data_IF_464175772175
#
_entry.id   IF_464175772175
#
_cell.length_a   1.000
_cell.length_b   1.000
_cell.length_c   1.000
_cell.angle_alpha   90.00
_cell.angle_beta   90.00
_cell.angle_gamma   90.00
#
_symmetry.space_group_name_H-M   'P 1'
#
loop_
_entity.id
_entity.type
_entity.pdbx_description
1 polymer ?
#
# COMPACT_ATOMS: atom_id res chain seq x y z
N UNK A 1 -1.74 -14.03 66.02
CA UNK A 1 -1.30 -15.65 65.89
C UNK A 1 -1.05 -16.07 64.52
N UNK A 2 -0.46 -17.20 63.99
CA UNK A 2 -0.12 -17.32 62.58
C UNK A 2 0.34 -16.70 61.62
N UNK A 3 1.08 -17.71 60.49
CA UNK A 3 1.93 -16.67 59.63
C UNK A 3 1.82 -17.57 58.08
N UNK A 4 2.90 -17.71 57.60
CA UNK A 4 2.90 -18.33 56.58
C UNK A 4 2.94 -18.40 55.16
N UNK A 5 3.82 -17.38 54.29
CA UNK A 5 4.97 -17.47 52.94
C UNK A 5 4.54 -18.45 52.11
N UNK A 6 5.10 -18.08 50.62
CA UNK A 6 5.03 -17.52 49.25
C UNK A 6 5.64 -18.76 48.68
N UNK A 7 4.76 -18.66 47.37
CA UNK A 7 5.06 -19.02 46.10
C UNK A 7 4.32 -18.32 44.54
N UNK A 8 5.04 -18.55 43.11
CA UNK A 8 6.26 -19.06 42.49
C UNK A 8 6.70 -17.99 41.35
N UNK A 9 7.33 -17.68 41.33
CA UNK A 9 8.08 -17.52 39.77
C UNK A 9 8.09 -18.83 38.77
N UNK A 10 7.55 -18.26 37.94
CA UNK A 10 7.47 -19.39 36.73
C UNK A 10 8.58 -18.45 35.47
N UNK A 11 9.65 -19.46 35.65
CA UNK A 11 10.39 -19.36 34.25
C UNK A 11 9.72 -20.16 33.12
N UNK A 12 9.32 -19.27 31.72
CA UNK A 12 9.44 -20.22 30.71
C UNK A 12 10.30 -19.95 29.84
N UNK A 13 10.71 -21.59 29.53
CA UNK A 13 12.05 -21.87 28.87
C UNK A 13 11.76 -21.53 27.26
N UNK A 14 12.76 -21.08 26.93
CA UNK A 14 12.70 -20.77 25.52
C UNK A 14 13.02 -21.67 24.56
N UNK A 15 12.21 -22.42 24.36
CA UNK A 15 12.25 -23.84 23.18
C UNK A 15 12.93 -23.34 21.73
N UNK A 16 14.10 -23.78 21.28
CA UNK A 16 15.05 -23.43 20.28
C UNK A 16 13.83 -24.29 19.24
N UNK A 17 13.65 -24.12 17.83
CA UNK A 17 12.91 -25.05 16.92
C UNK A 17 14.43 -25.47 15.89
N UNK A 18 13.99 -26.66 15.76
CA UNK A 18 15.53 -27.35 14.70
C UNK A 18 15.81 -27.47 13.61
N UNK A 19 16.84 -26.93 13.26
CA UNK A 19 17.96 -27.41 12.05
C UNK A 19 17.22 -28.29 10.64
N UNK A 20 16.49 -27.69 9.86
CA UNK A 20 16.59 -28.68 8.83
C UNK A 20 17.61 -28.52 7.49
N UNK A 21 18.39 -29.59 7.42
CA UNK A 21 19.47 -29.94 6.23
C UNK A 21 18.78 -30.60 5.17
N UNK A 22 19.36 -30.15 4.23
CA UNK A 22 19.70 -31.09 2.88
C UNK A 22 18.15 -31.27 2.12
N UNK A 23 18.54 -30.59 0.72
CA UNK A 23 18.91 -31.77 -0.34
C UNK A 23 19.29 -30.03 -1.54
N UNK A 24 20.75 -30.65 -1.64
CA UNK A 24 20.93 -30.35 -3.10
C UNK A 24 19.90 -30.89 -4.57
N UNK A 25 19.69 -29.66 -5.33
CA UNK A 25 18.97 -30.54 -6.74
C UNK A 25 20.03 -29.66 -7.79
N UNK A 26 21.52 -30.40 -8.49
CA UNK A 26 21.83 -29.41 -9.64
C UNK A 26 21.46 -30.00 -11.01
N UNK A 27 20.61 -28.79 -11.95
CA UNK A 27 21.24 -29.11 -12.84
C UNK A 27 20.53 -27.42 -13.79
N UNK A 28 21.24 -26.79 -14.68
CA UNK A 28 20.67 -26.26 -15.98
C UNK A 28 21.57 -25.27 -15.59
N UNK A 29 22.28 -24.45 -16.45
CA UNK A 29 22.77 -24.90 -17.91
C UNK A 29 21.93 -24.12 -19.00
N UNK A 30 21.81 -22.75 -19.42
CA UNK A 30 22.92 -22.37 -20.17
C UNK A 30 23.06 -21.11 -20.43
N UNK A 31 23.37 -20.29 -20.22
CA UNK A 31 23.99 -19.16 -20.72
C UNK A 31 24.76 -19.12 -22.36
N UNK A 32 24.12 -18.30 -23.07
CA UNK A 32 24.55 -17.49 -24.35
C UNK A 32 25.79 -16.40 -24.67
N UNK A 33 26.97 -16.55 -24.90
CA UNK A 33 27.31 -15.31 -25.03
C UNK A 33 27.60 -14.77 -26.29
N UNK A 34 27.88 -13.48 -26.37
CA UNK A 34 28.64 -12.48 -27.25
C UNK A 34 27.71 -11.43 -28.71
N UNK A 35 27.66 -10.79 -28.10
CA UNK A 35 27.07 -9.74 -29.23
C UNK A 35 28.53 -9.68 -30.57
N UNK A 36 27.56 -9.78 -31.80
CA UNK A 36 27.81 -9.31 -33.32
C UNK A 36 27.48 -9.08 -33.99
N UNK A 37 28.15 -7.15 -34.46
CA UNK A 37 27.41 -6.31 -35.11
C UNK A 37 27.74 -6.95 -36.52
N UNK A 38 26.76 -6.63 -37.67
CA UNK A 38 26.72 -6.80 -39.08
C UNK A 38 25.61 -5.40 -39.68
N UNK A 39 26.46 -4.71 -40.45
CA UNK A 39 26.46 -3.82 -41.41
C UNK A 39 25.56 -4.18 -42.52
N UNK A 40 24.09 -3.40 -43.01
CA UNK A 40 24.10 -2.90 -44.32
C UNK A 40 22.92 -3.21 -44.89
N UNK A 41 22.32 -1.88 -45.10
CA UNK A 41 21.73 -1.47 -45.90
C UNK A 41 20.02 -2.13 -46.68
N UNK A 42 19.04 -0.81 -47.13
CA UNK A 42 18.18 -0.53 -47.75
C UNK A 42 17.04 0.39 -47.26
N UNK A 43 17.32 1.11 -47.62
CA UNK A 43 16.35 1.65 -48.95
C UNK A 43 14.81 2.14 -48.85
N UNK A 44 14.52 3.22 -49.35
CA UNK A 44 13.06 3.61 -49.60
C UNK A 44 12.33 4.34 -48.64
N UNK A 45 12.06 4.82 -48.35
CA UNK A 45 10.79 5.97 -48.77
C UNK A 45 10.39 7.42 -48.46
N UNK A 46 10.82 8.34 -49.25
CA UNK A 46 10.29 9.44 -49.34
C UNK A 46 8.84 9.66 -48.89
N UNK A 47 8.22 9.88 -47.51
CA UNK A 47 6.89 10.92 -47.66
C UNK A 47 7.19 11.76 -46.44
N UNK A 48 6.62 13.08 -47.19
CA UNK A 48 6.83 14.13 -46.21
C UNK A 48 5.78 14.30 -45.15
N UNK A 49 6.14 13.76 -44.44
CA UNK A 49 5.38 14.20 -43.11
C UNK A 49 5.54 15.57 -42.16
N UNK A 50 4.53 16.63 -42.33
CA UNK A 50 4.37 17.70 -41.28
C UNK A 50 4.37 17.35 -39.75
N UNK A 51 5.29 18.48 -39.16
CA UNK A 51 5.83 17.83 -37.70
C UNK A 51 4.22 18.28 -37.12
N UNK A 52 3.67 17.42 -36.28
CA UNK A 52 2.17 18.08 -35.66
C UNK A 52 2.66 18.98 -34.58
N UNK A 53 2.06 20.37 -34.60
CA UNK A 53 2.25 21.39 -33.79
C UNK A 53 2.44 20.96 -32.43
N UNK A 54 3.21 21.96 -31.54
CA UNK A 54 3.41 21.70 -30.33
C UNK A 54 1.80 21.78 -29.36
N UNK A 55 1.80 20.52 -28.49
CA UNK A 55 0.76 19.82 -27.28
C UNK A 55 1.74 20.53 -25.92
N UNK A 56 1.26 21.37 -25.51
CA UNK A 56 1.47 22.09 -24.27
C UNK A 56 1.05 21.17 -22.61
N UNK A 57 0.71 20.50 -22.91
CA UNK A 57 0.39 19.50 -22.19
C UNK A 57 0.83 17.65 -22.18
N UNK A 58 2.22 17.55 -22.63
CA UNK A 58 2.63 16.21 -22.91
C UNK A 58 3.86 16.09 -22.27
N UNK A 59 3.71 16.81 -21.21
CA UNK A 59 4.81 16.58 -19.60
C UNK A 59 4.96 15.22 -18.92
N UNK A 60 3.78 14.92 -19.30
CA UNK A 60 3.86 13.39 -18.52
C UNK A 60 4.04 12.10 -19.10
N UNK A 61 5.33 11.72 -19.87
CA UNK A 61 5.93 10.69 -20.60
C UNK A 61 7.16 10.19 -19.56
N UNK A 62 6.72 8.80 -19.37
CA UNK A 62 8.05 8.20 -18.53
C UNK A 62 8.59 8.68 -17.02
N UNK A 63 7.27 7.81 -16.30
CA UNK A 63 7.50 7.55 -15.03
C UNK A 63 8.20 6.34 -15.34
N UNK A 64 9.76 6.17 -14.94
CA UNK A 64 10.72 5.42 -14.85
C UNK A 64 9.69 4.95 -13.29
N UNK A 65 9.59 3.96 -13.46
CA UNK A 65 9.64 3.02 -12.22
C UNK A 65 10.92 2.50 -11.34
N UNK A 66 11.28 3.88 -10.80
CA UNK A 66 12.28 4.03 -10.18
C UNK A 66 11.69 2.94 -8.41
N UNK A 67 11.68 1.97 -8.38
CA UNK A 67 11.57 1.24 -7.13
C UNK A 67 12.32 1.83 -6.09
N UNK A 68 11.99 2.86 -4.89
CA UNK A 68 12.05 3.85 -4.41
C UNK A 68 13.11 3.11 -3.37
N UNK A 69 12.92 1.93 -3.27
CA UNK A 69 13.64 0.88 -1.94
C UNK A 69 12.89 1.04 -1.25
N UNK A 70 11.72 1.83 -1.31
CA UNK A 70 10.41 1.56 0.00
C UNK A 70 10.35 0.25 0.70
N UNK A 71 10.43 0.04 1.74
CA UNK A 71 10.05 -1.08 2.80
C UNK A 71 8.43 -1.14 3.77
N UNK A 72 8.21 -2.04 3.54
CA UNK A 72 6.49 -2.01 4.65
C UNK A 72 7.26 -2.29 6.23
N UNK A 73 6.89 -1.92 6.88
CA UNK A 73 7.03 -2.52 8.54
C UNK A 73 5.89 -3.62 8.65
N UNK A 74 6.78 -4.67 9.57
CA UNK A 74 6.05 -5.95 9.45
C UNK A 74 4.88 -5.50 10.49
N UNK A 75 4.63 -4.47 11.25
CA UNK A 75 3.07 -4.69 11.54
C UNK A 75 2.32 -4.11 10.68
N UNK A 76 2.28 -3.96 9.39
CA UNK A 76 1.44 -3.42 8.35
C UNK A 76 0.59 -4.09 8.06
N UNK A 77 0.75 -5.85 8.21
CA UNK A 77 -0.05 -7.19 7.61
C UNK A 77 -0.74 -7.33 9.21
N UNK A 78 -0.09 -7.72 10.14
CA UNK A 78 -0.87 -7.53 11.63
C UNK A 78 -2.15 -6.79 11.51
N UNK A 79 -1.43 -5.42 11.54
CA UNK A 79 -2.50 -4.09 11.71
C UNK A 79 -3.65 -4.52 10.95
N UNK A 80 -3.52 -4.94 9.30
CA UNK A 80 -4.41 -5.55 8.37
C UNK A 80 -5.37 -6.67 8.50
N UNK A 81 -4.76 -7.59 8.94
CA UNK A 81 -5.46 -8.63 9.65
C UNK A 81 -6.57 -8.34 11.03
N UNK A 82 -5.93 -7.54 12.00
CA UNK A 82 -6.90 -6.97 13.00
C UNK A 82 -8.11 -6.34 12.78
N UNK A 83 -7.95 -5.11 11.07
CA UNK A 83 -9.03 -4.54 11.11
C UNK A 83 -10.02 -5.74 10.25
N UNK A 84 -9.61 -6.66 9.27
CA UNK A 84 -10.66 -7.31 9.28
C UNK A 84 -11.21 -8.67 9.49
N UNK A 85 -10.26 -9.39 10.17
CA UNK A 85 -11.31 -10.38 11.02
C UNK A 85 -11.23 -10.07 12.76
N UNK A 86 -10.90 -9.01 13.22
CA UNK A 86 -11.32 -8.79 14.68
C UNK A 86 -12.33 -7.33 14.85
N UNK A 87 -12.59 -6.87 13.23
CA UNK A 87 -12.93 -5.61 13.54
C UNK A 87 -12.73 -4.52 14.34
N UNK A 88 -11.49 -4.75 14.42
CA UNK A 88 -10.96 -3.59 16.04
C UNK A 88 -10.41 -2.20 15.83
N UNK A 89 -10.83 -1.83 14.30
CA UNK A 89 -10.33 -0.70 13.84
C UNK A 89 -11.50 -0.37 12.95
N UNK A 90 -12.28 0.84 13.07
CA UNK A 90 -12.78 1.82 11.47
C UNK A 90 -12.21 2.30 10.74
N UNK A 91 -10.62 2.35 10.81
CA UNK A 91 -9.70 2.69 9.64
C UNK A 91 -8.72 2.41 10.28
N UNK A 92 -7.05 2.53 9.63
CA UNK A 92 -5.83 2.66 9.58
C UNK A 92 -5.34 3.40 8.85
N UNK A 93 -4.54 4.62 9.29
CA UNK A 93 -3.62 5.82 8.71
C UNK A 93 -2.36 5.07 8.28
N UNK A 94 -2.08 5.29 7.58
CA UNK A 94 -0.15 4.89 7.02
C UNK A 94 1.01 5.90 6.80
N UNK A 95 1.85 5.80 7.14
CA UNK A 95 2.46 6.87 6.30
C UNK A 95 3.66 6.31 5.62
N UNK A 96 4.51 7.28 5.23
CA UNK A 96 5.96 6.77 4.65
C UNK A 96 6.99 7.76 5.40
N UNK A 97 7.61 7.15 6.33
CA UNK A 97 8.84 7.86 6.55
C UNK A 97 10.44 7.53 5.83
N UNK A 98 10.42 8.76 5.49
CA UNK A 98 11.53 8.97 4.42
C UNK A 98 13.10 8.70 5.12
N UNK A 99 13.38 8.51 6.33
CA UNK A 99 14.46 8.54 6.82
C UNK A 99 14.54 7.16 7.02
N UNK A 100 13.75 6.28 7.39
CA UNK A 100 14.00 4.80 7.48
C UNK A 100 13.68 3.92 6.31
N UNK A 101 13.09 4.58 4.90
CA UNK A 101 13.02 4.13 3.66
C UNK A 101 11.55 3.17 4.13
N UNK A 102 10.45 3.00 4.78
CA UNK A 102 9.61 2.45 5.25
C UNK A 102 8.06 2.37 5.00
N UNK A 103 7.41 1.97 5.36
CA UNK A 103 5.66 2.21 5.32
C UNK A 103 5.32 1.85 6.87
N UNK A 104 5.00 3.08 7.44
CA UNK A 104 4.24 2.09 9.09
C UNK A 104 3.06 3.22 9.20
N UNK A 105 2.65 2.74 10.06
CA UNK A 105 1.17 2.45 10.99
C UNK A 105 1.56 4.21 11.15
N UNK A 106 0.99 4.78 10.88
CA UNK A 106 0.94 6.27 11.79
C UNK A 106 -0.49 6.81 13.00
N UNK A 107 -1.27 6.08 12.41
CA UNK A 107 -3.05 5.79 13.18
C UNK A 107 -3.52 4.72 13.46
N UNK A 108 -4.74 4.59 13.93
CA UNK A 108 -5.17 2.90 13.91
C UNK A 108 -6.58 4.03 14.37
N UNK A 109 -7.46 3.97 14.37
CA UNK A 109 -9.04 4.58 14.36
C UNK A 109 -10.43 3.10 14.86
N UNK A 110 -10.33 3.68 16.42
CA UNK A 110 -11.23 2.82 17.21
C UNK A 110 -12.86 2.52 16.51
N UNK A 111 -13.54 2.00 16.90
CA UNK A 111 -14.46 1.04 16.11
C UNK A 111 -15.65 2.82 15.91
N UNK A 112 -15.57 3.41 17.46
CA UNK A 112 -16.32 4.31 17.81
C UNK A 112 -16.22 5.57 17.23
N UNK A 113 -15.05 5.84 16.04
CA UNK A 113 -14.73 7.11 15.60
C UNK A 113 -15.13 6.85 14.43
N UNK A 114 -15.70 8.29 13.73
CA UNK A 114 -16.76 8.58 12.76
C UNK A 114 -16.02 9.01 11.52
N UNK A 115 -16.99 9.05 10.40
CA UNK A 115 -16.00 9.22 9.39
C UNK A 115 -15.47 11.00 8.92
N UNK A 116 -15.76 11.71 9.88
CA UNK A 116 -15.56 12.75 10.32
C UNK A 116 -13.95 12.78 10.88
N UNK A 117 -14.35 12.10 12.09
CA UNK A 117 -13.12 11.96 12.37
C UNK A 117 -11.43 11.69 11.50
N UNK A 118 -12.09 10.50 10.53
CA UNK A 118 -11.04 9.56 10.00
C UNK A 118 -10.48 11.16 8.67
N UNK A 119 -11.57 11.97 8.02
CA UNK A 119 -11.21 12.75 7.25
C UNK A 119 -10.27 13.80 8.21
N UNK A 120 -10.94 14.18 9.28
CA UNK A 120 -9.85 15.32 9.99
C UNK A 120 -8.90 14.89 10.40
N UNK A 121 -8.54 13.94 10.04
CA UNK A 121 -7.00 13.13 10.73
C UNK A 121 -6.09 12.95 9.34
N UNK A 122 -6.53 13.22 8.30
CA UNK A 122 -5.65 13.17 6.97
C UNK A 122 -5.65 14.69 6.98
N UNK A 123 -4.21 14.64 6.67
CA UNK A 123 -3.10 16.16 6.38
C UNK A 123 -3.56 17.10 5.46
N UNK A 124 -3.73 18.31 5.38
CA UNK A 124 -4.01 18.66 3.97
C UNK A 124 -2.92 18.64 3.17
N UNK A 125 -1.64 18.77 3.65
CA UNK A 125 -0.41 19.35 3.06
C UNK A 125 0.19 18.46 3.01
N UNK A 126 0.22 17.14 2.93
CA UNK A 126 1.00 15.81 3.05
C UNK A 126 0.15 14.17 2.50
N UNK A 127 0.93 13.58 1.93
CA UNK A 127 0.01 12.13 1.57
C UNK A 127 0.02 11.35 2.55
N UNK A 128 -1.14 10.55 2.10
CA UNK A 128 -1.65 9.40 3.19
C UNK A 128 -1.83 8.11 2.38
N UNK A 129 -1.80 7.11 3.28
CA UNK A 129 -2.52 5.43 2.63
C UNK A 129 -3.51 5.32 4.18
N UNK A 130 -4.61 4.87 3.56
CA UNK A 130 -5.57 4.42 4.80
C UNK A 130 -6.24 3.37 4.15
N UNK A 131 -6.52 2.64 5.20
CA UNK A 131 -7.94 1.26 5.06
C UNK A 131 -9.08 2.10 5.71
N UNK A 132 -10.46 1.52 5.37
CA UNK A 132 -11.29 2.08 6.00
C UNK A 132 -12.60 0.95 5.42
N UNK A 133 -12.76 0.76 6.81
CA UNK A 133 -14.01 -0.52 6.49
C UNK A 133 -14.97 0.23 6.54
N UNK A 134 -15.86 -0.43 5.46
CA UNK A 134 -17.44 0.46 5.91
C UNK A 134 -18.48 -0.68 5.65
N UNK A 135 -18.81 -0.55 6.51
CA UNK A 135 -19.95 -1.93 6.96
C UNK A 135 -21.60 -1.14 6.28
N UNK A 136 -22.21 -1.74 5.61
CA UNK A 136 -23.34 -1.31 5.13
C UNK A 136 -24.72 -2.69 5.25
N UNK A 137 -25.54 -2.35 5.43
CA UNK A 137 -26.63 -4.04 5.16
C UNK A 137 -27.18 -3.83 4.27
N UNK A 138 -27.65 -5.15 3.26
CA UNK A 138 -28.48 -4.82 2.25
C UNK A 138 -29.92 -5.08 2.43
N UNK A 139 -30.22 -4.73 1.76
CA UNK A 139 -32.02 -4.87 1.69
C UNK A 139 -32.96 -6.02 2.74
N UNK A 140 -31.64 -7.21 2.27
CA UNK A 140 -32.08 -8.29 3.35
C UNK A 140 -32.11 -8.24 4.29
N UNK A 141 -31.75 -7.49 5.19
CA UNK A 141 -31.14 -7.20 6.43
C UNK A 141 -29.92 -7.98 7.11
N UNK A 142 -29.28 -8.17 6.02
CA UNK A 142 -27.44 -9.24 6.06
C UNK A 142 -26.60 -7.69 6.28
N UNK A 143 -26.24 -7.85 7.38
CA UNK A 143 -24.97 -6.99 7.73
C UNK A 143 -23.39 -7.01 7.22
N UNK A 144 -22.98 -6.27 6.13
CA UNK A 144 -22.13 -6.98 5.34
C UNK A 144 -20.78 -5.71 5.20
N UNK A 145 -19.56 -5.51 4.99
CA UNK A 145 -18.72 -4.92 4.99
C UNK A 145 -17.53 -4.76 4.14
N UNK A 146 -17.13 -3.85 3.44
CA UNK A 146 -16.12 -3.24 2.22
C UNK A 146 -15.25 -2.75 2.84
N UNK A 147 -13.89 -3.00 2.50
CA UNK A 147 -12.50 -2.66 3.03
C UNK A 147 -12.02 -1.85 1.88
N UNK A 148 -11.72 -0.52 2.40
CA UNK A 148 -11.15 0.69 0.84
C UNK A 148 -9.65 0.89 1.13
N UNK A 149 -9.10 0.66 -0.12
CA UNK A 149 -7.38 1.19 -0.02
C UNK A 149 -7.63 3.13 -0.66
N UNK A 150 -7.60 4.05 0.11
CA UNK A 150 -7.58 4.77 -0.11
C UNK A 150 -6.32 5.69 0.13
N UNK A 151 -5.34 6.12 -1.61
CA UNK A 151 -4.18 6.79 -1.24
C UNK A 151 -4.46 8.00 -1.58
N UNK A 152 -4.39 8.89 -0.39
CA UNK A 152 -4.73 10.46 -0.08
C UNK A 152 -3.33 11.15 -0.75
N UNK A 153 -3.58 11.92 -1.19
CA UNK A 153 -2.19 12.88 -2.28
C UNK A 153 -3.17 14.48 -2.39
N UNK A 154 -2.83 15.02 -1.31
CA UNK A 154 -3.36 16.30 -1.76
C UNK A 154 -3.01 17.11 -2.61
N UNK A 155 -3.64 18.19 -3.57
CA UNK A 155 -3.16 19.38 -4.41
C UNK A 155 -1.69 20.25 -3.89
N UNK A 156 -2.21 20.36 -2.38
CA UNK A 156 -0.60 21.25 -1.77
C UNK A 156 0.26 20.34 -1.15
N UNK A 157 0.24 19.02 -1.27
CA UNK A 157 1.30 18.21 -1.31
C UNK A 157 2.49 18.47 -2.34
N UNK A 158 3.82 18.22 -1.33
CA UNK A 158 5.07 18.24 -2.25
C UNK A 158 5.21 17.76 -3.33
N UNK A 159 5.60 17.62 -3.96
CA UNK A 159 5.79 17.14 -5.84
C UNK A 159 6.41 15.58 -5.44
N UNK A 160 7.89 16.09 -4.69
CA UNK A 160 8.50 14.76 -3.90
C UNK A 160 7.95 13.60 -3.09
N UNK A 161 6.87 14.41 -2.34
CA UNK A 161 5.82 13.66 -1.54
C UNK A 161 5.10 12.62 -2.32
N UNK A 162 4.17 13.36 -3.71
CA UNK A 162 3.17 12.69 -4.07
C UNK A 162 3.78 11.70 -5.06
N UNK A 163 5.36 12.21 -5.37
CA UNK A 163 5.93 11.07 -6.31
C UNK A 163 6.39 9.75 -5.46
N UNK A 164 7.05 10.07 -4.38
CA UNK A 164 7.15 9.17 -3.63
C UNK A 164 5.47 8.13 -3.22
N UNK A 165 5.03 8.75 -2.67
CA UNK A 165 3.50 7.94 -2.43
C UNK A 165 2.94 6.93 -3.57
N UNK A 166 3.06 7.42 -5.11
CA UNK A 166 2.77 7.14 -5.96
C UNK A 166 3.76 5.79 -6.85
N UNK A 167 5.07 6.10 -6.03
CA UNK A 167 5.89 5.01 -6.48
C UNK A 167 5.64 4.20 -5.52
N UNK A 168 6.02 4.38 -4.46
CA UNK A 168 5.58 2.92 -3.53
C UNK A 168 4.44 2.37 -3.50
N UNK A 169 3.29 2.93 -3.78
CA UNK A 169 1.98 2.31 -3.40
C UNK A 169 1.85 0.87 -3.88
N UNK A 170 2.34 0.25 -4.55
CA UNK A 170 2.32 -1.22 -5.14
C UNK A 170 2.75 -1.64 -4.34
N UNK A 171 3.57 -1.65 -3.59
CA UNK A 171 4.65 -2.36 -2.65
C UNK A 171 3.72 -2.43 -1.68
N UNK A 172 3.29 -1.76 -0.89
CA UNK A 172 2.10 -1.90 0.39
C UNK A 172 0.51 -2.16 -0.29
N UNK A 173 0.36 -2.38 -1.62
CA UNK A 173 -0.83 -3.09 -2.04
C UNK A 173 -0.73 -4.30 -1.88
N UNK A 174 0.64 -4.54 -2.25
CA UNK A 174 1.03 -6.37 -2.20
C UNK A 174 0.91 -6.74 -0.40
N UNK A 175 1.35 -6.12 0.25
CA UNK A 175 1.26 -6.55 1.69
C UNK A 175 0.05 -6.77 2.14
N UNK A 176 -1.30 -5.73 1.92
CA UNK A 176 -2.21 -5.36 1.93
C UNK A 176 -3.61 -6.45 1.32
N UNK A 177 -3.00 -7.61 0.53
CA UNK A 177 -3.86 -8.22 -0.29
C UNK A 177 -4.76 -8.37 0.20
N UNK A 178 -6.34 -8.27 -0.07
CA UNK A 178 -7.20 -8.49 0.47
C UNK A 178 -8.47 -6.88 0.88
N UNK A 179 -8.22 -6.17 0.63
CA UNK A 179 -8.89 -5.28 0.24
C UNK A 179 -9.73 -5.11 -1.06
N UNK A 180 -10.79 -4.39 -0.79
CA UNK A 180 -11.84 -4.60 -2.14
C UNK A 180 -11.72 -3.20 -3.02
N UNK A 181 -11.72 -2.55 -2.54
CA UNK A 181 -11.62 -1.56 -4.00
C UNK A 181 -10.11 -0.40 -3.35
N UNK A 182 -9.94 0.33 -4.48
CA UNK A 182 -8.81 1.29 -4.72
C UNK A 182 -9.41 2.22 -5.11
N UNK A 183 -9.26 3.80 -3.74
CA UNK A 183 -9.87 4.95 -4.21
C UNK A 183 -8.24 5.91 -3.93
N UNK A 184 -8.03 7.05 -4.96
CA UNK A 184 -7.21 7.89 -5.25
C UNK A 184 -7.92 9.45 -4.67
N UNK A 185 -7.53 10.72 -4.10
CA UNK A 185 -8.40 11.30 -3.71
C UNK A 185 -7.12 12.11 -3.37
N UNK A 186 -7.57 13.32 -3.98
CA UNK A 186 -6.73 14.99 -4.09
C UNK A 186 -7.47 15.56 -2.71
N UNK A 187 -8.66 15.64 -2.81
CA UNK A 187 -9.63 16.24 -1.66
C UNK A 187 -10.56 15.62 -0.84
N UNK A 188 -10.77 16.27 0.15
CA UNK A 188 -11.70 15.10 0.82
C UNK A 188 -13.05 14.81 0.83
N UNK A 189 -13.53 15.65 -0.16
CA UNK A 189 -14.91 15.25 -0.90
C UNK A 189 -14.94 14.41 -1.78
N UNK A 190 -13.62 14.29 -2.24
CA UNK A 190 -13.16 12.94 -2.99
C UNK A 190 -13.86 11.10 -2.17
N UNK A 191 -13.07 11.68 -1.36
CA UNK A 191 -13.57 10.48 -0.11
C UNK A 191 -14.75 10.91 0.72
N UNK A 192 -15.99 10.91 -0.37
CA UNK A 192 -17.02 10.86 0.62
C UNK A 192 -17.10 9.87 1.18
N UNK A 193 -18.21 9.57 2.00
CA UNK A 193 -18.96 8.58 2.11
C UNK A 193 -20.56 8.12 1.22
N UNK A 194 -20.68 9.13 0.37
CA UNK A 194 -21.60 8.09 -0.90
C UNK A 194 -20.31 7.72 -2.35
N UNK A 195 -19.51 7.85 -2.23
CA UNK A 195 -18.65 7.29 -3.30
C UNK A 195 -17.97 6.09 -2.44
N UNK A 196 -18.43 6.11 -1.39
CA UNK A 196 -17.82 4.78 -0.71
C UNK A 196 -19.12 3.92 -0.90
N UNK A 197 -20.31 4.71 -0.70
CA UNK A 197 -21.65 3.65 -0.45
C UNK A 197 -21.76 3.38 -2.46
N UNK A 198 -21.80 4.58 -3.12
CA UNK A 198 -21.92 3.98 -4.38
C UNK A 198 -20.91 2.75 -5.24
N UNK A 199 -19.78 2.33 -4.31
CA UNK A 199 -18.75 1.30 -4.80
C UNK A 199 -19.65 0.14 -4.13
N UNK A 200 -20.26 -0.06 -2.57
CA UNK A 200 -20.35 -0.90 -2.12
C UNK A 200 -21.57 -1.82 -2.45
N UNK A 201 -22.71 -0.96 -3.46
CA UNK A 201 -23.90 -1.58 -3.47
C UNK A 201 -23.80 -2.14 -4.76
#
# INVERSE_FOLDING_TARGET
KNPQQPAAQRKIEKENPPQQHRKNNPFALLAPPVCVRSTQRGAGAHRHRHPPVSDPMAFMRSHSNASSGMGVAPNIRETFVELQMKKAFRYVIFKIEEKQKQVVVEKTGATTESYDDFLASLPENDCRYALYDFDFVTGENVQKSKIFFIAWSPSTSRIRAKMLYSTSKDRIKHELDGFHYEIQATDPSEVDIEVLRERAH
#
